data_IF_175745360360
#
_entry.id   IF_175745360360
#
_cell.length_a   1.000
_cell.length_b   1.000
_cell.length_c   1.000
_cell.angle_alpha   90.00
_cell.angle_beta   90.00
_cell.angle_gamma   90.00
#
_symmetry.space_group_name_H-M   'P 1'
#
loop_
_entity.id
_entity.type
_entity.pdbx_description
1 polymer ?
#
# COMPACT_ATOMS: atom_id res chain seq x y z
N UNK A 1 -16.35 35.08 -44.36
CA UNK A 1 -16.72 34.81 -45.98
C UNK A 1 -15.21 34.57 -46.03
N UNK A 2 -14.12 33.64 -47.17
CA UNK A 2 -15.32 32.22 -47.11
C UNK A 2 -14.40 30.94 -46.16
N UNK A 3 -14.86 29.76 -46.64
CA UNK A 3 -14.59 28.50 -46.39
C UNK A 3 -14.28 28.06 -47.62
N UNK A 4 -13.03 27.20 -47.70
CA UNK A 4 -12.97 26.14 -48.81
C UNK A 4 -12.91 24.61 -48.39
N UNK A 5 -14.07 23.84 -48.18
CA UNK A 5 -14.48 22.90 -48.42
C UNK A 5 -13.73 21.80 -49.16
N UNK A 6 -13.38 20.48 -48.62
CA UNK A 6 -12.77 19.22 -49.18
C UNK A 6 -13.55 18.16 -48.81
N UNK A 7 -14.31 17.85 -49.11
CA UNK A 7 -15.32 15.98 -49.25
C UNK A 7 -13.98 15.31 -49.83
N UNK A 8 -13.80 14.16 -48.95
CA UNK A 8 -13.44 12.92 -48.88
C UNK A 8 -14.01 12.00 -47.70
N UNK A 9 -15.04 11.50 -48.33
CA UNK A 9 -15.35 9.79 -48.06
C UNK A 9 -14.12 9.23 -48.98
N UNK A 10 -13.62 7.70 -48.30
CA UNK A 10 -14.62 6.78 -48.74
C UNK A 10 -14.23 5.26 -47.35
N UNK A 11 -14.65 4.31 -46.58
CA UNK A 11 -14.71 3.84 -45.79
C UNK A 11 -13.59 2.73 -46.67
N UNK A 12 -12.73 2.03 -45.69
CA UNK A 12 -12.82 0.45 -46.24
C UNK A 12 -11.42 -0.10 -44.85
N UNK A 13 -12.06 -0.71 -44.02
CA UNK A 13 -12.07 -1.77 -43.24
C UNK A 13 -11.32 -2.76 -43.70
N UNK A 14 -10.32 -3.19 -43.73
CA UNK A 14 -9.71 -4.68 -43.48
C UNK A 14 -9.08 -4.90 -42.61
N UNK A 15 -9.94 -6.08 -41.89
CA UNK A 15 -9.30 -6.89 -40.67
C UNK A 15 -8.76 -7.94 -40.86
N UNK A 16 -7.30 -7.87 -40.53
CA UNK A 16 -6.40 -9.36 -40.61
C UNK A 16 -6.38 -10.20 -39.58
N UNK A 17 -7.21 -11.27 -40.05
CA UNK A 17 -7.54 -12.67 -38.94
C UNK A 17 -5.77 -13.03 -39.08
N UNK A 18 -5.44 -13.41 -37.98
CA UNK A 18 -3.93 -14.36 -37.42
C UNK A 18 -4.04 -15.48 -37.13
N UNK A 19 -4.39 -16.66 -37.81
CA UNK A 19 -4.51 -17.90 -36.81
C UNK A 19 -3.20 -18.41 -37.13
N UNK A 20 -2.54 -18.47 -35.44
CA UNK A 20 -1.62 -19.75 -35.20
C UNK A 20 -2.06 -21.14 -35.03
N UNK A 21 -1.36 -22.09 -35.65
CA UNK A 21 -1.40 -23.12 -35.78
C UNK A 21 -0.40 -23.61 -34.52
N UNK A 22 -0.98 -24.06 -33.47
CA UNK A 22 0.11 -25.05 -32.47
C UNK A 22 -0.01 -26.38 -32.75
N UNK A 23 1.65 -26.97 -33.00
CA UNK A 23 1.36 -28.31 -32.73
C UNK A 23 3.19 -28.46 -32.12
N UNK A 24 3.23 -29.34 -31.53
CA UNK A 24 4.45 -29.42 -30.99
C UNK A 24 4.00 -30.77 -29.57
N UNK A 25 4.41 -31.85 -29.92
CA UNK A 25 4.30 -32.84 -28.91
C UNK A 25 5.82 -32.61 -28.42
N UNK A 26 6.12 -33.38 -27.13
CA UNK A 26 7.62 -33.70 -26.91
C UNK A 26 7.58 -33.62 -25.72
N UNK A 27 6.85 -34.35 -24.32
CA UNK A 27 7.72 -34.28 -23.24
C UNK A 27 9.04 -35.23 -23.09
N UNK A 28 10.08 -35.05 -22.94
CA UNK A 28 11.23 -36.00 -23.09
C UNK A 28 11.67 -35.75 -21.36
N UNK A 29 11.71 -37.37 -20.46
CA UNK A 29 11.91 -37.82 -19.13
C UNK A 29 12.94 -36.80 -18.55
N UNK A 30 12.90 -35.83 -17.73
CA UNK A 30 13.95 -35.36 -16.73
C UNK A 30 14.19 -36.50 -15.38
N UNK A 31 15.20 -36.95 -15.15
CA UNK A 31 15.48 -37.61 -14.58
C UNK A 31 16.04 -36.88 -12.61
N UNK A 32 14.92 -37.31 -12.42
CA UNK A 32 15.51 -36.66 -10.58
C UNK A 32 16.82 -36.92 -9.77
N UNK A 33 17.59 -35.88 -9.54
CA UNK A 33 18.63 -36.54 -8.79
C UNK A 33 18.65 -36.48 -7.64
N UNK A 34 18.87 -37.41 -7.23
CA UNK A 34 18.89 -38.34 -5.66
C UNK A 34 19.89 -37.60 -5.17
N UNK A 35 19.36 -36.59 -3.85
CA UNK A 35 20.26 -36.19 -2.99
C UNK A 35 20.19 -37.02 -1.76
N UNK A 36 21.16 -37.18 -1.37
CA UNK A 36 21.60 -38.54 0.17
C UNK A 36 21.60 -37.38 1.09
N UNK A 37 20.73 -37.36 2.09
CA UNK A 37 21.27 -36.86 3.09
C UNK A 37 22.08 -37.90 3.99
N UNK A 38 22.93 -37.03 4.28
CA UNK A 38 24.23 -37.32 5.45
C UNK A 38 24.26 -36.45 6.58
N UNK A 39 23.82 -36.01 7.13
CA UNK A 39 24.21 -35.59 8.65
C UNK A 39 25.14 -36.21 9.27
N UNK A 40 25.84 -35.53 9.63
CA UNK A 40 26.56 -35.68 11.30
C UNK A 40 26.29 -34.77 11.97
N UNK A 41 25.81 -34.60 13.51
CA UNK A 41 26.18 -34.01 14.58
C UNK A 41 26.93 -33.80 15.39
N UNK A 42 26.84 -32.25 15.88
CA UNK A 42 28.10 -32.07 16.31
C UNK A 42 27.87 -31.36 17.99
N UNK A 43 28.06 -31.94 18.94
CA UNK A 43 27.55 -31.91 20.65
C UNK A 43 27.48 -30.05 21.04
N UNK A 44 27.33 -30.38 22.07
CA UNK A 44 26.83 -28.76 23.02
C UNK A 44 28.32 -28.24 23.21
N UNK A 45 28.15 -26.50 22.98
CA UNK A 45 28.99 -26.25 24.24
C UNK A 45 28.25 -24.27 23.73
N UNK A 46 27.81 -23.70 25.01
CA UNK A 46 27.99 -22.53 25.26
C UNK A 46 27.26 -21.30 24.50
N UNK A 47 26.16 -20.86 25.55
CA UNK A 47 25.68 -19.08 25.53
C UNK A 47 26.70 -18.20 25.49
N UNK A 48 26.07 -17.57 24.25
CA UNK A 48 26.01 -16.23 24.59
C UNK A 48 24.52 -15.54 24.02
N UNK A 49 24.34 -14.40 24.26
CA UNK A 49 22.99 -13.71 23.76
C UNK A 49 22.21 -13.58 22.42
N UNK A 50 22.23 -13.91 21.90
CA UNK A 50 21.31 -13.24 20.70
C UNK A 50 20.61 -12.02 20.58
N UNK A 51 20.16 -11.64 19.54
CA UNK A 51 19.33 -10.11 19.55
C UNK A 51 18.22 -10.78 18.79
N UNK A 52 17.05 -10.15 18.89
CA UNK A 52 15.59 -10.32 19.42
C UNK A 52 15.67 -10.63 18.29
N UNK A 53 14.86 -12.36 18.22
CA UNK A 53 14.21 -12.97 16.77
C UNK A 53 12.43 -12.58 16.82
N UNK A 54 12.00 -12.37 16.63
CA UNK A 54 10.61 -11.81 16.42
C UNK A 54 9.85 -12.97 15.30
N UNK A 55 9.73 -14.23 15.15
CA UNK A 55 8.95 -14.98 14.89
C UNK A 55 7.89 -15.54 15.06
N UNK A 56 6.78 -15.03 14.26
CA UNK A 56 5.10 -15.25 14.73
C UNK A 56 4.93 -16.80 13.60
N UNK A 57 4.15 -17.64 13.93
CA UNK A 57 3.60 -18.46 12.93
C UNK A 57 2.39 -17.79 12.30
N UNK A 58 1.52 -18.91 12.27
CA UNK A 58 0.49 -18.37 11.31
C UNK A 58 -1.14 -17.55 11.62
N UNK A 59 -0.60 -16.81 12.80
CA UNK A 59 -1.12 -15.86 13.66
C UNK A 59 -0.58 -14.64 14.40
N UNK A 60 0.03 -13.79 13.73
CA UNK A 60 1.07 -12.97 13.83
C UNK A 60 1.23 -12.34 15.23
N UNK A 61 1.02 -12.45 16.34
CA UNK A 61 1.24 -12.51 17.95
C UNK A 61 1.23 -11.45 18.40
N UNK A 62 0.88 -10.09 17.85
CA UNK A 62 0.98 -9.09 18.28
C UNK A 62 -0.38 -8.37 18.54
N UNK A 63 -0.75 -7.89 19.39
CA UNK A 63 -1.81 -6.78 19.73
C UNK A 63 -2.44 -5.86 18.53
N UNK A 64 -3.78 -5.28 17.94
CA UNK A 64 -4.06 -4.83 17.22
C UNK A 64 -3.22 -3.19 17.59
N UNK A 65 -2.62 -2.51 18.80
CA UNK A 65 -2.32 -1.54 19.06
C UNK A 65 -0.49 -2.05 18.88
N UNK A 66 0.03 -2.64 18.88
CA UNK A 66 1.28 -3.13 18.84
C UNK A 66 1.73 -3.20 17.20
N UNK A 67 0.63 -3.57 16.53
CA UNK A 67 0.82 -3.71 14.78
C UNK A 67 0.44 -1.72 14.09
N UNK A 68 -0.53 -1.33 14.77
CA UNK A 68 -0.15 0.27 14.59
C UNK A 68 0.72 0.93 15.05
N UNK A 69 1.55 0.79 16.16
CA UNK A 69 2.70 1.22 16.78
C UNK A 69 3.50 1.27 15.47
N UNK A 70 3.63 -0.26 15.17
CA UNK A 70 4.92 -0.29 14.53
C UNK A 70 4.29 -0.05 12.97
N UNK A 71 3.67 -0.28 11.99
CA UNK A 71 2.94 0.58 11.17
C UNK A 71 3.15 1.97 11.11
N UNK A 72 3.15 2.60 12.14
CA UNK A 72 3.49 4.45 12.60
C UNK A 72 4.88 4.54 11.73
N UNK A 73 5.73 3.85 13.13
CA UNK A 73 7.18 3.50 13.14
C UNK A 73 7.75 3.17 11.98
N UNK A 74 7.43 2.15 11.25
CA UNK A 74 8.00 1.86 9.52
C UNK A 74 7.50 2.99 8.83
N UNK A 75 6.82 3.46 8.60
CA UNK A 75 6.16 4.60 7.52
C UNK A 75 6.76 5.46 7.89
N UNK A 76 7.02 6.38 9.17
CA UNK A 76 7.58 7.51 9.59
C UNK A 76 8.86 7.38 9.40
N UNK A 77 9.97 6.00 9.09
CA UNK A 77 11.39 5.94 8.89
C UNK A 77 11.60 5.50 7.74
N UNK A 78 10.63 4.99 7.01
CA UNK A 78 10.49 5.33 5.37
C UNK A 78 10.90 6.75 4.72
N UNK A 79 9.79 7.21 5.05
CA UNK A 79 10.09 8.69 5.09
C UNK A 79 11.35 9.67 5.69
N UNK A 80 11.47 9.22 6.80
CA UNK A 80 12.72 10.43 6.98
C UNK A 80 13.98 9.92 6.31
N UNK A 81 13.87 8.74 5.76
CA UNK A 81 15.13 8.08 5.41
C UNK A 81 15.31 8.28 4.05
N UNK A 82 14.59 8.22 2.99
CA UNK A 82 14.41 8.44 1.68
C UNK A 82 13.67 9.32 1.03
N UNK A 83 13.15 10.87 1.89
CA UNK A 83 12.85 12.38 1.21
C UNK A 83 14.02 12.94 0.58
N UNK A 84 14.73 13.12 1.03
CA UNK A 84 15.97 13.98 0.73
C UNK A 84 16.51 13.22 -1.15
N UNK A 85 15.97 12.12 -0.85
CA UNK A 85 16.47 11.51 -2.30
C UNK A 85 15.25 11.47 -3.65
N UNK A 86 13.72 11.89 -2.97
CA UNK A 86 12.95 11.80 -3.66
C UNK A 86 12.15 13.31 -4.00
N UNK A 87 12.33 14.12 -2.96
CA UNK A 87 11.79 15.23 -2.60
C UNK A 87 12.96 16.65 -2.18
N UNK A 88 12.72 17.60 -2.49
CA UNK A 88 13.29 18.83 -2.10
C UNK A 88 12.75 19.20 -1.00
N UNK A 89 13.23 20.17 0.10
CA UNK A 89 13.12 20.73 1.40
C UNK A 89 13.70 19.41 2.53
N UNK A 90 12.84 19.89 3.82
CA UNK A 90 13.12 18.96 4.61
C UNK A 90 11.42 18.03 4.98
N UNK A 91 11.66 16.93 5.27
CA UNK A 91 10.49 15.93 5.58
C UNK A 91 10.06 16.03 6.94
N UNK A 92 8.98 16.54 7.71
CA UNK A 92 8.22 16.20 8.62
C UNK A 92 6.98 15.47 9.08
N UNK A 93 7.16 14.58 9.87
CA UNK A 93 6.01 13.57 10.12
C UNK A 93 4.77 14.56 9.99
N UNK A 94 3.23 13.92 9.82
CA UNK A 94 2.22 14.54 10.14
C UNK A 94 1.89 14.08 12.21
N UNK A 95 1.14 14.85 12.77
CA UNK A 95 0.75 14.37 14.06
C UNK A 95 0.59 13.11 14.05
N UNK A 96 0.30 12.41 15.00
CA UNK A 96 0.03 11.07 15.68
C UNK A 96 -1.10 11.03 16.82
N UNK A 97 -2.26 11.66 16.23
CA UNK A 97 -3.56 11.94 17.06
C UNK A 97 -3.90 10.50 17.52
N UNK A 98 -3.84 9.33 16.69
CA UNK A 98 -4.15 8.22 16.59
C UNK A 98 -5.57 7.80 16.88
N UNK A 99 -5.77 7.05 17.88
CA UNK A 99 -7.17 6.21 18.02
C UNK A 99 -7.95 6.90 18.69
N UNK A 100 -9.37 6.74 18.27
CA UNK A 100 -10.85 7.19 18.73
C UNK A 100 -11.36 6.32 18.24
N UNK A 101 -13.11 6.93 18.89
CA UNK A 101 -14.13 6.27 18.99
C UNK A 101 -14.86 6.93 18.30
N UNK A 102 -15.38 6.70 17.30
CA UNK A 102 -16.47 7.51 16.70
C UNK A 102 -18.01 7.88 17.22
N UNK A 103 -18.78 8.90 16.79
CA UNK A 103 -19.97 9.15 17.73
C UNK A 103 -19.94 9.17 19.25
N UNK A 104 -18.13 9.53 19.95
CA UNK A 104 -18.64 9.75 20.76
C UNK A 104 -17.89 11.17 21.64
N UNK A 105 -18.53 11.66 22.85
CA UNK A 105 -18.07 12.86 23.43
C UNK A 105 -16.24 13.00 23.53
N UNK A 106 -15.56 13.83 22.31
CA UNK A 106 -14.13 13.61 22.39
C UNK A 106 -13.63 13.28 21.13
N UNK A 107 -14.27 12.75 20.21
CA UNK A 107 -13.95 12.69 18.86
C UNK A 107 -12.62 13.60 18.29
N UNK A 108 -11.67 13.76 17.52
CA UNK A 108 -11.03 14.56 17.58
C UNK A 108 -11.83 15.50 15.86
N UNK A 109 -11.56 16.48 15.78
CA UNK A 109 -12.36 17.38 14.77
C UNK A 109 -11.13 17.80 13.81
N UNK A 110 -11.78 17.85 12.38
CA UNK A 110 -11.08 18.42 11.49
C UNK A 110 -11.45 19.30 10.92
N UNK A 111 -10.79 20.80 10.80
CA UNK A 111 -11.69 21.84 10.61
C UNK A 111 -12.70 22.07 11.76
N UNK A 112 -13.86 21.89 11.27
CA UNK A 112 -15.13 22.26 12.10
C UNK A 112 -16.19 21.22 12.15
N UNK A 113 -15.38 19.71 11.35
CA UNK A 113 -16.52 19.00 11.22
C UNK A 113 -15.57 17.44 12.41
N UNK A 114 -16.40 17.13 13.61
CA UNK A 114 -15.68 15.70 13.84
C UNK A 114 -15.55 14.86 12.99
N UNK A 115 -14.60 13.97 13.61
CA UNK A 115 -14.09 12.70 12.33
C UNK A 115 -15.04 12.01 12.49
N UNK A 116 -15.35 11.23 10.91
CA UNK A 116 -16.78 9.95 10.88
C UNK A 116 -16.45 8.53 11.22
N UNK A 117 -17.06 8.13 11.67
CA UNK A 117 -17.14 7.06 12.48
C UNK A 117 -16.94 5.94 11.64
N UNK A 118 -15.92 4.87 11.70
CA UNK A 118 -15.39 3.98 10.94
C UNK A 118 -14.37 4.21 9.92
N UNK A 119 -13.57 4.84 10.01
CA UNK A 119 -12.78 5.71 9.46
C UNK A 119 -11.35 5.64 9.79
N UNK A 120 -10.60 6.50 8.57
CA UNK A 120 -9.00 6.66 9.80
C UNK A 120 -8.82 7.91 8.09
N UNK A 121 -8.42 9.07 8.78
CA UNK A 121 -7.57 10.37 7.95
C UNK A 121 -6.60 11.06 8.59
N UNK A 122 -6.43 11.45 7.27
CA UNK A 122 -5.05 13.03 7.44
C UNK A 122 -5.99 13.78 7.04
N UNK A 123 -5.85 15.02 8.46
CA UNK A 123 -6.51 15.97 8.86
C UNK A 123 -5.65 17.02 8.14
N UNK A 124 -5.69 17.79 6.87
CA UNK A 124 -4.85 19.20 6.73
C UNK A 124 -4.62 20.36 7.72
N UNK A 125 -5.56 20.73 8.39
CA UNK A 125 -5.87 21.74 8.56
C UNK A 125 -4.95 21.79 9.96
N UNK A 126 -4.50 20.95 10.73
CA UNK A 126 -4.20 20.16 12.03
C UNK A 126 -2.71 19.68 11.96
N UNK A 127 -2.65 19.19 10.52
CA UNK A 127 -1.58 17.90 9.98
C UNK A 127 -1.33 17.05 11.28
N UNK A 128 -2.24 16.29 11.20
CA UNK A 128 -2.63 14.95 11.80
C UNK A 128 -2.93 13.67 11.01
N UNK A 129 -2.42 12.36 11.78
CA UNK A 129 -3.42 11.43 11.35
C UNK A 129 -4.05 10.98 12.36
N UNK A 130 -5.71 10.10 12.47
CA UNK A 130 -6.20 9.08 13.55
C UNK A 130 -6.82 8.42 12.70
N UNK A 131 -7.91 7.70 13.37
CA UNK A 131 -8.17 6.27 13.31
C UNK A 131 -9.17 5.74 13.98
N UNK A 132 -10.62 5.03 14.13
CA UNK A 132 -11.42 4.76 14.42
C UNK A 132 -11.41 3.58 14.86
N UNK A 133 -11.22 2.81 16.16
CA UNK A 133 -10.62 1.65 16.50
C UNK A 133 -11.78 0.27 16.27
N UNK A 134 -12.71 0.93 15.80
CA UNK A 134 -13.53 0.17 15.37
C UNK A 134 -13.41 -0.66 13.61
N UNK A 135 -13.00 0.47 13.13
CA UNK A 135 -12.36 0.21 11.71
C UNK A 135 -11.12 -0.69 11.88
N UNK A 136 -9.92 -0.97 12.64
CA UNK A 136 -8.87 -1.05 12.71
C UNK A 136 -8.71 -2.43 13.24
N UNK A 137 -9.72 -2.78 14.50
CA UNK A 137 -9.98 -3.92 14.91
C UNK A 137 -10.33 -5.09 13.44
N UNK A 138 -11.86 -4.38 13.06
CA UNK A 138 -12.52 -5.02 11.97
C UNK A 138 -11.96 -5.79 11.16
N UNK A 139 -10.49 -4.91 10.91
CA UNK A 139 -9.88 -4.57 9.67
C UNK A 139 -8.68 -6.11 10.49
N UNK A 140 -8.09 -5.72 11.11
CA UNK A 140 -7.25 -6.53 11.65
C UNK A 140 -7.61 -8.20 12.37
N UNK A 141 -8.64 -8.15 11.80
CA UNK A 141 -9.38 -9.23 12.64
C UNK A 141 -9.35 -10.04 11.08
N UNK A 142 -9.17 -9.64 10.04
CA UNK A 142 -8.76 -10.44 8.74
C UNK A 142 -7.83 -10.62 7.92
N UNK A 143 -6.68 -9.88 8.64
CA UNK A 143 -5.05 -9.60 8.67
C UNK A 143 -4.65 -8.65 9.30
N UNK A 144 -3.52 -8.84 10.00
CA UNK A 144 -2.75 -7.65 10.38
C UNK A 144 -2.06 -6.86 9.87
N UNK A 145 -1.78 -7.12 8.27
CA UNK A 145 -0.87 -6.14 7.59
C UNK A 145 -2.46 -5.46 6.83
N UNK A 146 -3.65 -5.10 7.78
CA UNK A 146 -4.82 -4.15 7.71
C UNK A 146 -3.99 -3.19 8.05
N UNK A 147 -3.30 -3.27 9.17
CA UNK A 147 -3.06 -1.52 9.79
C UNK A 147 -2.48 -0.90 9.40
N UNK A 148 -1.44 -1.55 8.70
CA UNK A 148 -0.11 -1.16 8.13
C UNK A 148 -0.57 -0.33 6.73
N UNK A 149 -1.25 -1.20 6.17
CA UNK A 149 -1.84 -0.34 4.57
C UNK A 149 -2.78 0.59 4.99
N UNK A 150 -3.55 1.29 5.78
CA UNK A 150 -4.29 2.33 6.09
C UNK A 150 -3.45 3.24 7.11
N UNK A 151 -2.77 3.40 7.96
CA UNK A 151 -1.57 3.93 8.26
C UNK A 151 -0.47 4.53 7.30
N UNK A 152 0.01 3.67 6.14
CA UNK A 152 0.71 4.30 5.08
C UNK A 152 -0.11 5.05 4.41
N UNK A 153 -1.81 4.50 4.11
CA UNK A 153 -2.57 5.38 3.34
C UNK A 153 -2.69 6.93 3.79
N UNK A 154 -3.21 7.07 4.80
CA UNK A 154 -3.00 8.51 5.37
C UNK A 154 -1.74 9.17 5.20
N UNK A 155 -0.75 8.63 5.70
CA UNK A 155 0.50 8.84 5.64
C UNK A 155 0.79 9.13 4.31
N UNK A 156 0.38 8.45 3.55
CA UNK A 156 0.43 9.17 1.49
C UNK A 156 -0.17 10.75 1.38
N UNK A 157 -1.50 10.59 2.10
CA UNK A 157 -1.90 11.90 2.26
C UNK A 157 -1.42 13.08 2.75
N UNK A 158 -0.54 13.19 4.04
CA UNK A 158 0.17 13.41 4.89
C UNK A 158 1.41 14.03 3.61
N UNK A 159 1.81 13.48 3.01
CA UNK A 159 3.03 13.29 2.25
C UNK A 159 2.35 14.46 0.67
N UNK A 160 1.19 14.14 0.55
CA UNK A 160 0.59 14.92 -0.83
C UNK A 160 0.64 16.69 -0.32
N UNK A 161 -0.02 16.46 0.90
CA UNK A 161 0.36 18.01 1.67
C UNK A 161 1.40 18.53 1.63
N UNK A 162 2.54 17.77 1.86
CA UNK A 162 3.79 18.44 1.66
C UNK A 162 4.69 18.83 0.19
N UNK A 163 3.98 18.32 -0.83
CA UNK A 163 4.32 18.16 -2.36
C UNK A 163 3.26 19.05 -3.02
N UNK A 164 4.81 19.87 -3.92
CA UNK A 164 3.92 20.67 -5.01
C UNK A 164 3.04 19.84 -5.58
N UNK A 165 1.77 21.08 -5.70
CA UNK A 165 0.79 20.35 -6.75
C UNK A 165 1.07 19.83 -7.95
N UNK A 166 2.14 19.77 -8.85
CA UNK A 166 2.31 19.53 -10.23
C UNK A 166 2.69 17.79 -9.51
N UNK A 167 3.09 17.41 -8.58
CA UNK A 167 3.38 15.89 -8.16
C UNK A 167 2.67 15.37 -7.10
N UNK A 168 1.21 16.70 -6.87
CA UNK A 168 -0.20 15.78 -6.66
C UNK A 168 -1.34 14.82 -7.66
N UNK A 169 -1.56 13.77 -7.72
CA UNK A 169 -2.26 13.14 -9.10
C UNK A 169 -4.06 13.89 -9.07
N UNK A 170 -4.57 13.70 -9.60
CA UNK A 170 -6.04 14.14 -9.84
C UNK A 170 -6.45 13.24 -8.96
N UNK A 171 -6.47 11.47 -8.91
CA UNK A 171 -6.44 10.58 -8.52
C UNK A 171 -6.54 10.89 -7.22
N UNK A 172 -6.35 11.59 -6.06
CA UNK A 172 -5.67 11.78 -4.80
C UNK A 172 -5.49 10.50 -4.31
N UNK A 173 -6.40 9.62 -4.10
CA UNK A 173 -7.11 8.17 -3.29
C UNK A 173 -6.28 7.10 -3.96
N UNK A 174 -6.02 6.94 -5.19
CA UNK A 174 -5.39 6.32 -5.67
C UNK A 174 -4.04 6.59 -5.62
N UNK A 175 -3.42 7.78 -5.53
CA UNK A 175 -2.22 7.99 -5.47
C UNK A 175 -1.93 7.81 -4.14
N UNK A 176 -2.87 7.86 -2.72
CA UNK A 176 -2.04 7.63 -1.87
C UNK A 176 -2.09 6.10 -1.20
N UNK A 177 -3.18 5.24 -2.46
CA UNK A 177 -2.86 3.35 -2.18
C UNK A 177 -1.42 3.41 -3.26
N UNK A 178 -0.60 4.27 -4.01
CA UNK A 178 0.00 4.12 -4.51
C UNK A 178 1.17 4.53 -3.52
N UNK A 179 1.79 5.13 -2.91
CA UNK A 179 2.19 5.66 -1.84
C UNK A 179 2.74 4.37 -1.11
N UNK A 180 1.52 3.93 -0.34
CA UNK A 180 1.43 3.03 0.59
C UNK A 180 2.08 1.83 0.03
N UNK A 181 2.24 1.76 -1.18
CA UNK A 181 2.83 0.30 -1.88
C UNK A 181 3.89 0.73 -1.73
N UNK A 182 4.39 2.04 -2.08
CA UNK A 182 6.01 2.49 -2.13
C UNK A 182 6.47 2.20 -0.83
N UNK A 183 6.01 2.63 0.22
CA UNK A 183 6.71 2.99 1.57
C UNK A 183 6.55 0.93 2.26
N UNK A 184 5.41 0.75 2.07
CA UNK A 184 5.31 -0.54 2.75
C UNK A 184 6.75 -1.66 1.91
N UNK A 185 6.72 -1.72 0.85
CA UNK A 185 7.70 -2.80 0.12
C UNK A 185 9.12 -2.20 -0.03
N UNK A 186 9.01 -0.77 0.07
CA UNK A 186 10.40 -0.03 0.53
C UNK A 186 11.17 -0.18 1.72
N UNK A 187 10.27 -0.26 2.28
CA UNK A 187 10.66 -0.66 4.23
C UNK A 187 10.86 -2.15 4.62
N UNK A 188 10.53 -3.00 3.76
CA UNK A 188 10.92 -4.32 3.69
C UNK A 188 12.11 -4.70 2.44
N UNK A 189 12.62 -3.64 1.51
CA UNK A 189 13.45 -3.62 0.74
C UNK A 189 14.71 -3.09 2.15
N UNK A 190 14.53 -2.46 2.71
CA UNK A 190 15.33 -1.46 3.85
C UNK A 190 15.59 -2.33 5.34
N UNK A 191 14.81 -3.45 5.60
CA UNK A 191 14.82 -4.46 6.43
C UNK A 191 14.46 -3.76 7.51
N UNK A 192 13.36 -2.95 7.77
CA UNK A 192 12.61 -1.99 8.35
C UNK A 192 11.09 -2.85 8.72
N UNK A 193 10.60 -2.99 8.25
CA UNK A 193 9.62 -4.10 7.65
C UNK A 193 9.81 -5.48 7.14
N UNK A 194 9.56 -6.65 8.16
CA UNK A 194 9.30 -7.89 7.91
C UNK A 194 8.23 -8.90 7.20
N UNK A 195 7.40 -8.99 5.80
CA UNK A 195 6.59 -9.26 5.36
C UNK A 195 6.82 -11.05 5.96
N UNK A 196 5.40 -11.71 7.11
CA UNK A 196 5.00 -12.86 7.16
C UNK A 196 4.27 -13.31 6.24
N UNK A 197 4.04 -14.86 5.78
CA UNK A 197 3.69 -15.81 5.12
C UNK A 197 2.17 -15.23 5.14
N UNK A 198 1.65 -14.55 4.00
CA UNK A 198 0.32 -14.08 3.78
C UNK A 198 -0.04 -12.97 3.81
N UNK A 199 0.91 -11.84 4.29
CA UNK A 199 0.85 -10.09 4.12
C UNK A 199 0.44 -9.63 3.01
N UNK A 200 1.38 -10.07 2.00
CA UNK A 200 0.89 -9.87 0.80
C UNK A 200 -0.87 -9.94 0.26
N UNK A 201 -0.94 -11.30 0.35
CA UNK A 201 -2.44 -11.81 0.56
C UNK A 201 -3.81 -10.87 1.31
N UNK A 202 -3.20 -10.50 2.17
CA UNK A 202 -4.00 -9.50 3.51
C UNK A 202 -4.18 -8.27 2.72
N UNK A 203 -3.05 -7.85 2.07
CA UNK A 203 -3.45 -6.43 1.72
C UNK A 203 -3.99 -5.89 0.59
N UNK A 204 -3.86 -7.30 -0.42
CA UNK A 204 -4.92 -8.03 -1.40
C UNK A 204 -6.16 -7.45 -1.27
N UNK A 205 -6.55 -8.34 -0.12
CA UNK A 205 -8.18 -8.51 0.70
C UNK A 205 -8.88 -7.03 0.89
N UNK A 206 -7.53 -6.42 1.84
CA UNK A 206 -7.64 -5.25 2.59
C UNK A 206 -8.17 -3.90 1.52
N UNK A 207 -7.14 -3.79 0.40
CA UNK A 207 -7.37 -2.92 -0.62
C UNK A 207 -9.08 -3.40 -1.20
N UNK A 208 -9.46 -4.17 -1.32
CA UNK A 208 -10.53 -5.24 -1.90
C UNK A 208 -11.78 -4.71 -1.00
N UNK A 209 -12.22 -5.08 0.10
CA UNK A 209 -12.25 -4.67 1.24
C UNK A 209 -12.83 -3.10 1.72
N UNK A 210 -11.72 -2.45 1.40
CA UNK A 210 -12.18 -1.03 1.59
C UNK A 210 -12.36 -0.07 0.35
N UNK A 211 -12.42 -0.86 -1.08
CA UNK A 211 -13.04 -0.50 -2.40
C UNK A 211 -14.45 -0.16 -2.54
N UNK A 212 -15.47 -0.75 -1.71
CA UNK A 212 -16.17 -1.03 -1.82
C UNK A 212 -17.36 -1.02 -0.49
N UNK A 213 -18.22 0.15 -0.80
CA UNK A 213 -19.82 0.50 0.07
C UNK A 213 -19.57 0.08 1.57
N UNK A 214 -19.14 0.27 2.19
CA UNK A 214 -19.54 0.56 3.41
C UNK A 214 -20.55 1.72 3.60
N UNK A 215 -21.95 1.37 4.67
CA UNK A 215 -22.30 2.85 4.67
C UNK A 215 -21.71 3.87 5.71
N UNK A 216 -20.12 4.02 6.01
CA UNK A 216 -19.16 4.71 6.47
C UNK A 216 -17.83 5.30 5.48
N UNK A 217 -17.86 4.52 4.47
CA UNK A 217 -16.85 5.47 3.43
C UNK A 217 -17.90 6.37 2.55
N UNK A 218 -16.68 7.92 2.45
CA UNK A 218 -18.17 8.31 1.07
C UNK A 218 -16.71 7.64 -0.09
N UNK A 219 -17.80 6.64 -0.76
CA UNK A 219 -17.06 6.01 -1.86
C UNK A 219 -17.25 7.03 -3.29
N UNK A 220 -17.38 7.60 -3.57
CA UNK A 220 -17.01 8.99 -4.24
C UNK A 220 -15.54 8.34 -4.85
N UNK A 221 -14.40 9.02 -3.87
CA UNK A 221 -13.47 9.26 -4.25
C UNK A 221 -12.41 8.22 -3.77
N UNK A 222 -12.88 7.05 -3.76
CA UNK A 222 -11.52 5.80 -3.35
C UNK A 222 -11.20 4.91 -4.79
N UNK A 223 -11.76 5.45 -5.57
CA UNK A 223 -11.75 3.94 -6.69
C UNK A 223 -12.19 3.26 -6.88
N UNK A 224 -12.14 2.01 -7.35
CA UNK A 224 -12.68 0.85 -7.49
C UNK A 224 -11.98 -0.73 -6.94
N UNK A 225 -12.07 -1.50 -6.57
CA UNK A 225 -11.20 -2.49 -6.12
C UNK A 225 -9.90 -2.85 -6.79
N UNK A 226 -10.10 -3.14 -8.47
CA UNK A 226 -9.10 -2.99 -9.14
C UNK A 226 -7.73 -1.85 -9.75
N UNK A 227 -8.71 -0.54 -9.44
CA UNK A 227 -8.09 0.65 -9.44
C UNK A 227 -6.87 0.21 -8.14
N UNK A 228 -7.68 0.36 -7.10
CA UNK A 228 -6.68 0.18 -5.64
C UNK A 228 -5.50 -0.56 -5.82
N UNK A 229 -6.03 -1.70 -6.37
CA UNK A 229 -4.85 -2.99 -6.21
C UNK A 229 -4.20 -2.80 -7.05
N UNK A 230 -4.57 -1.79 -8.51
CA UNK A 230 -3.55 -1.14 -9.34
C UNK A 230 -2.48 -0.36 -9.17
N UNK A 231 -2.84 0.43 -8.15
CA UNK A 231 -1.71 1.72 -7.99
C UNK A 231 -1.12 1.33 -6.89
N UNK A 232 -1.65 0.58 -5.74
CA UNK A 232 -0.86 -0.38 -4.57
C UNK A 232 -0.08 -0.74 -5.11
N UNK A 233 -0.26 -2.06 -6.01
CA UNK A 233 0.81 -2.28 -7.03
C UNK A 233 1.67 -1.75 -7.68
N UNK A 234 1.29 -1.18 -8.35
CA UNK A 234 2.24 0.03 -8.88
C UNK A 234 3.63 0.28 -8.07
N UNK A 235 3.18 1.27 -6.75
CA UNK A 235 4.15 1.05 -5.82
C UNK A 235 5.31 0.92 -5.24
N UNK A 236 4.54 -0.82 -4.88
CA UNK A 236 4.60 -1.71 -4.39
C UNK A 236 6.17 -2.22 -5.07
N UNK A 237 5.57 -2.03 -6.60
CA UNK A 237 7.04 -2.52 -7.86
C UNK A 237 7.88 -1.79 -8.05
N UNK A 238 7.40 -0.35 -8.21
CA UNK A 238 8.40 0.37 -9.19
C UNK A 238 8.56 1.97 -7.72
N UNK A 239 8.06 1.92 -6.69
CA UNK A 239 8.56 2.58 -5.74
C UNK A 239 7.65 4.28 -5.62
N UNK A 240 8.02 4.99 -4.99
CA UNK A 240 7.74 6.46 -4.71
C UNK A 240 7.41 7.04 -6.46
N UNK A 241 8.35 7.25 -7.09
CA UNK A 241 8.88 7.73 -8.38
C UNK A 241 7.37 7.31 -9.33
N UNK A 242 6.95 6.20 -8.90
CA UNK A 242 5.88 5.48 -10.22
C UNK A 242 4.46 5.98 -9.68
N UNK A 243 4.43 6.79 -8.11
CA UNK A 243 2.95 7.31 -8.39
C UNK A 243 2.92 8.34 -8.48
N UNK A 244 4.18 9.04 -9.16
CA UNK A 244 4.05 10.69 -9.30
C UNK A 244 3.79 11.11 -11.09
N UNK A 245 2.49 11.81 -10.73
CA UNK A 245 2.07 12.60 -12.41
C UNK A 245 3.35 12.55 -13.39
N UNK A 246 3.03 12.10 -14.55
CA UNK A 246 4.19 11.80 -15.62
C UNK A 246 5.08 13.62 -15.66
N UNK A 247 6.53 13.46 -14.83
CA UNK A 247 6.94 14.60 -15.05
C UNK A 247 8.95 14.43 -13.95
N UNK A 248 8.49 13.64 -13.15
CA UNK A 248 9.52 13.82 -12.52
C UNK A 248 10.48 12.65 -12.87
N UNK A 249 10.96 12.25 -14.14
CA UNK A 249 11.68 11.39 -14.51
C UNK A 249 13.29 11.97 -13.71
#
# INVERSE_FOLDING_TARGET
MAVPWYPRSWAALAAVLILLLVTGCGGADVPRPTVESSSPAPGPLSSTPAPPTGGAGPDGGGSVEEDIQAAVSVTNTYWQTHWSQLFTGGYSPPRVVGAYDGGTPGTPVCGNAPLPDDNAVYCPDGDYIAWDMDLMRWGHARGDAWVYLVIAHEWGHAVQNRLDAGLVDLARELQADCLAGAVLFGAAQDGTLTFEDGDTEELADALTALADRTPWTDVSDHGDASQRVSYFSRGARSGVKSCLPNGVR
#
